data_IF_075504400439
#
_entry.id   IF_075504400439
#
_cell.length_a   1.000
_cell.length_b   1.000
_cell.length_c   1.000
_cell.angle_alpha   90.00
_cell.angle_beta   90.00
_cell.angle_gamma   90.00
#
_symmetry.space_group_name_H-M   'P 1'
#
loop_
_entity.id
_entity.type
_entity.pdbx_description
1 polymer ?
#
# COMPACT_ATOMS: atom_id res chain seq x y z
N UNK A 1 14.37 13.20 0.21
CA UNK A 1 12.93 11.95 0.07
C UNK A 1 12.48 10.64 0.60
N UNK A 2 11.87 11.14 1.58
CA UNK A 2 11.62 9.79 2.20
C UNK A 2 10.16 9.38 2.51
N UNK A 3 9.79 7.74 2.98
CA UNK A 3 8.50 7.60 2.92
C UNK A 3 8.16 7.17 4.38
N UNK A 4 6.85 7.23 4.69
CA UNK A 4 6.85 7.19 6.29
C UNK A 4 6.74 5.39 6.55
N UNK A 5 6.48 4.68 7.58
CA UNK A 5 6.89 3.52 8.26
C UNK A 5 6.47 2.34 7.55
N UNK A 6 4.97 2.79 6.87
CA UNK A 6 3.84 2.41 6.27
C UNK A 6 4.09 2.03 4.84
N UNK A 7 4.89 2.69 4.63
CA UNK A 7 5.09 3.32 2.56
C UNK A 7 4.13 3.54 2.08
N UNK A 8 2.86 4.50 2.71
CA UNK A 8 1.83 4.99 2.18
C UNK A 8 1.82 6.14 1.50
N UNK A 9 3.60 7.07 2.04
CA UNK A 9 3.29 8.78 1.90
C UNK A 9 4.90 8.66 1.34
N UNK A 10 5.03 9.35 0.72
CA UNK A 10 6.41 10.00 0.24
C UNK A 10 6.25 11.36 0.31
N UNK A 11 7.46 11.80 1.53
CA UNK A 11 7.59 12.84 2.11
C UNK A 11 8.93 13.35 0.87
N UNK A 12 8.65 14.69 0.17
CA UNK A 12 9.31 15.23 -0.40
C UNK A 12 9.78 16.43 -0.47
N UNK A 13 10.66 17.40 0.33
CA UNK A 13 11.38 18.66 0.49
C UNK A 13 12.02 19.16 -1.15
N UNK A 14 11.38 20.15 -1.32
CA UNK A 14 12.10 20.97 -2.33
C UNK A 14 12.78 22.69 -2.22
N UNK A 15 13.39 23.37 -2.31
CA UNK A 15 13.71 24.49 -1.93
C UNK A 15 12.98 25.20 -0.46
N UNK A 16 11.75 25.41 -0.61
CA UNK A 16 11.16 26.26 -0.19
C UNK A 16 9.74 25.14 0.88
N UNK A 17 9.14 24.64 0.22
CA UNK A 17 8.14 23.55 0.32
C UNK A 17 8.22 21.69 0.60
N UNK A 18 7.79 21.99 1.57
CA UNK A 18 6.96 20.77 1.66
C UNK A 18 6.00 19.74 0.63
N UNK A 19 6.21 18.81 0.04
CA UNK A 19 5.11 17.92 -0.45
C UNK A 19 5.37 16.68 0.17
N UNK A 20 4.09 16.14 0.26
CA UNK A 20 3.28 14.77 0.73
C UNK A 20 2.82 14.53 -0.41
N UNK A 21 2.97 13.16 -0.90
CA UNK A 21 2.80 12.70 -2.17
C UNK A 21 1.83 11.24 -1.75
N UNK A 22 1.27 10.59 -2.31
CA UNK A 22 0.87 9.16 -2.10
C UNK A 22 1.26 8.30 -2.57
N UNK A 23 1.66 7.23 -2.00
CA UNK A 23 2.64 5.89 -2.84
C UNK A 23 1.81 5.06 -3.82
N UNK A 24 1.11 5.57 -5.01
CA UNK A 24 0.07 4.83 -5.55
C UNK A 24 0.65 3.70 -6.28
N UNK A 25 2.22 3.41 -6.62
CA UNK A 25 2.47 2.34 -7.16
C UNK A 25 2.84 1.55 -5.97
N UNK A 26 2.95 1.79 -4.59
CA UNK A 26 3.55 1.17 -3.27
C UNK A 26 1.91 0.24 -3.16
N UNK A 27 0.26 0.77 -3.29
CA UNK A 27 0.05 -0.23 -2.94
C UNK A 27 -0.82 -0.81 -4.40
N UNK A 28 -0.14 -1.27 -5.29
CA UNK A 28 -0.22 -2.03 -6.62
C UNK A 28 0.71 -3.29 -5.79
N UNK A 29 2.47 -2.54 -5.66
CA UNK A 29 3.02 -4.08 -5.57
C UNK A 29 2.59 -4.35 -4.00
N UNK A 30 2.25 -3.80 -3.35
CA UNK A 30 1.30 -4.75 -2.04
C UNK A 30 0.44 -5.39 -2.57
N UNK A 31 -0.69 -5.36 -2.96
CA UNK A 31 -1.42 -5.95 -3.84
C UNK A 31 -1.20 -7.33 -4.26
N UNK A 32 0.16 -7.24 -4.85
CA UNK A 32 0.67 -7.72 -5.79
C UNK A 32 0.95 -9.48 -4.67
N UNK A 33 2.03 -8.48 -3.58
CA UNK A 33 2.84 -9.49 -2.64
C UNK A 33 1.82 -10.46 -1.79
N UNK A 34 0.65 -9.75 -1.35
CA UNK A 34 -0.02 -9.59 -0.59
C UNK A 34 -0.78 -11.56 -1.15
N UNK A 35 -1.42 -11.16 -2.42
CA UNK A 35 -1.93 -11.79 -3.23
C UNK A 35 -1.06 -13.03 -3.37
N UNK A 36 0.23 -13.35 -3.57
CA UNK A 36 1.13 -13.93 -3.79
C UNK A 36 1.70 -14.81 -2.17
N UNK A 37 1.57 -14.36 -1.01
CA UNK A 37 1.26 -14.91 0.06
C UNK A 37 0.43 -15.89 0.55
N UNK A 38 -1.04 -15.42 -0.15
CA UNK A 38 -2.16 -16.13 -0.25
C UNK A 38 -2.37 -17.26 -1.52
N UNK A 39 -1.24 -17.64 -2.06
CA UNK A 39 -1.26 -18.82 -2.72
C UNK A 39 -0.23 -19.74 -1.96
N UNK A 40 0.16 -19.21 -0.60
CA UNK A 40 1.34 -20.06 0.37
C UNK A 40 -0.15 -20.40 1.55
N UNK A 41 0.10 -21.77 1.63
CA UNK A 41 -0.27 -22.71 2.95
C UNK A 41 0.27 -20.99 4.23
N UNK A 42 -1.23 -20.57 4.95
CA UNK A 42 -0.93 -20.14 5.57
C UNK A 42 -2.12 -20.59 6.95
N UNK A 43 -1.93 -19.54 7.85
CA UNK A 43 -2.98 -19.99 9.01
C UNK A 43 -4.42 -18.95 8.20
N UNK A 44 -5.75 -19.01 8.99
CA UNK A 44 -6.71 -18.95 8.47
C UNK A 44 -6.95 -17.19 9.36
N UNK A 45 -6.17 -16.64 9.89
CA UNK A 45 -6.21 -15.41 11.11
C UNK A 45 -5.09 -14.60 9.99
N UNK A 46 -3.93 -15.16 9.47
CA UNK A 46 -2.94 -14.41 8.55
C UNK A 46 -3.30 -14.54 7.14
N UNK A 47 -4.69 -15.51 6.52
CA UNK A 47 -5.14 -15.27 5.14
C UNK A 47 -6.58 -13.98 5.83
N UNK A 48 -7.25 -14.15 6.62
CA UNK A 48 -8.22 -12.97 7.17
C UNK A 48 -7.23 -11.41 6.75
N UNK A 49 -6.48 -11.42 7.50
CA UNK A 49 -5.31 -9.96 7.69
C UNK A 49 -5.13 -9.86 6.10
N UNK A 50 -4.70 -10.63 5.29
CA UNK A 50 -4.12 -10.44 3.90
C UNK A 50 -5.43 -10.02 2.95
N UNK A 51 -6.34 -11.10 3.05
CA UNK A 51 -7.77 -10.57 2.69
C UNK A 51 -8.22 -8.74 2.58
N UNK A 52 -8.28 -8.80 4.25
CA UNK A 52 -8.30 -7.14 4.59
C UNK A 52 -7.37 -5.82 4.51
N UNK A 53 -5.82 -6.62 4.00
CA UNK A 53 -5.14 -5.40 3.54
C UNK A 53 -4.91 -5.40 2.11
N UNK A 54 -5.71 -6.74 1.49
CA UNK A 54 -5.69 -6.03 -0.22
C UNK A 54 -7.28 -5.41 -0.42
N UNK A 55 -8.10 -5.12 0.35
CA UNK A 55 -9.46 -4.52 0.12
C UNK A 55 -9.46 -3.10 0.53
N UNK A 56 -8.15 -2.90 1.47
CA UNK A 56 -7.87 -1.37 2.27
C UNK A 56 -7.49 -0.96 0.68
N UNK A 57 -6.37 -1.50 0.46
CA UNK A 57 -5.30 -1.27 -0.45
C UNK A 57 -6.28 -0.69 -2.01
N UNK A 58 -6.96 -1.54 -2.66
CA UNK A 58 -8.09 -1.56 -3.67
C UNK A 58 -8.81 -0.65 -2.91
N UNK A 59 -9.82 0.16 -1.77
CA UNK A 59 -10.79 0.95 -1.45
C UNK A 59 -9.52 2.55 -1.58
N UNK A 60 -8.24 2.55 -1.50
CA UNK A 60 -7.53 3.70 -1.61
C UNK A 60 -6.92 3.56 -2.80
N UNK A 61 -6.74 2.69 -3.59
CA UNK A 61 -6.59 2.90 -5.56
C UNK A 61 -8.09 3.79 -6.01
N UNK A 62 -9.14 2.86 -5.61
CA UNK A 62 -10.42 3.45 -6.32
C UNK A 62 -11.12 5.53 -5.70
N UNK A 63 -10.49 5.81 -4.99
CA UNK A 63 -10.28 7.09 -4.32
C UNK A 63 -9.66 7.88 -5.07
N UNK A 64 -8.58 7.60 -5.70
CA UNK A 64 -7.02 7.97 -6.89
C UNK A 64 -8.20 7.60 -8.70
N UNK A 65 -8.88 7.38 -9.17
CA UNK A 65 -9.23 6.98 -9.84
C UNK A 65 -8.57 5.72 -10.69
N UNK A 66 -8.21 4.93 -9.74
CA UNK A 66 -7.47 3.75 -11.01
C UNK A 66 -7.58 2.53 -10.11
#
# INVERSE_FOLDING_TARGET
MTFDPAGKYLFVCGERVVRVLHNVCGYFTTINSCTRLLASKQTSATVERLKNTIKDCKATLAKFGK
#
